data_IF_641834031094
#
_entry.id   IF_641834031094
#
_cell.length_a   1.000
_cell.length_b   1.000
_cell.length_c   1.000
_cell.angle_alpha   90.00
_cell.angle_beta   90.00
_cell.angle_gamma   90.00
#
_symmetry.space_group_name_H-M   'P 1'
#
loop_
_entity.id
_entity.type
_entity.pdbx_description
1 polymer ?
#
# COMPACT_ATOMS: atom_id res chain seq x y z
N UNK A 1 1.86 -32.68 8.31
CA UNK A 1 1.81 -33.03 6.58
C UNK A 1 2.37 -31.52 6.00
N UNK A 2 3.10 -31.82 5.12
CA UNK A 2 3.10 -30.54 4.61
C UNK A 2 2.17 -30.02 2.99
N UNK A 3 1.68 -28.73 2.83
CA UNK A 3 0.92 -29.04 1.15
C UNK A 3 1.52 -28.11 0.53
N UNK A 4 2.81 -27.96 0.53
CA UNK A 4 3.77 -27.57 -0.29
C UNK A 4 3.33 -26.59 -1.39
N UNK A 5 2.61 -25.80 -1.22
CA UNK A 5 2.28 -24.39 -1.88
C UNK A 5 2.97 -23.85 -2.88
N UNK A 6 2.52 -24.18 -4.20
CA UNK A 6 2.81 -23.53 -5.18
C UNK A 6 2.93 -22.45 -5.78
N UNK A 7 3.72 -21.04 -5.49
CA UNK A 7 3.19 -19.75 -5.81
C UNK A 7 4.04 -19.27 -6.55
N UNK A 8 3.61 -18.01 -7.44
CA UNK A 8 4.38 -16.97 -7.51
C UNK A 8 4.70 -15.58 -6.56
N UNK A 9 3.88 -15.80 -5.52
CA UNK A 9 3.47 -14.61 -4.63
C UNK A 9 2.22 -14.21 -4.85
N UNK A 10 2.28 -12.79 -3.85
CA UNK A 10 0.87 -12.07 -3.99
C UNK A 10 0.20 -11.60 -5.13
N UNK A 11 -0.68 -12.22 -5.64
CA UNK A 11 -1.62 -11.52 -7.21
C UNK A 11 -2.24 -10.28 -6.42
N UNK A 12 -2.90 -10.57 -5.28
CA UNK A 12 -3.66 -9.20 -5.16
C UNK A 12 -3.67 -8.95 -3.95
N UNK A 13 -4.06 -7.45 -3.73
CA UNK A 13 -4.25 -6.95 -2.04
C UNK A 13 -5.68 -6.66 -2.09
N UNK A 14 -6.70 -6.95 -1.00
CA UNK A 14 -8.21 -6.66 -1.39
C UNK A 14 -8.23 -5.92 0.57
N UNK A 15 -8.39 -4.48 0.33
CA UNK A 15 -8.65 -3.37 1.07
C UNK A 15 -10.27 -2.91 1.56
N UNK A 16 -10.55 -3.27 2.92
CA UNK A 16 -11.98 -2.29 3.06
C UNK A 16 -11.40 -1.07 3.66
N UNK A 17 -12.39 -0.26 2.96
CA UNK A 17 -12.41 1.33 3.36
C UNK A 17 -13.96 1.60 4.06
N UNK A 18 -14.00 3.32 4.62
CA UNK A 18 -15.15 3.58 5.15
C UNK A 18 -15.67 4.51 4.67
N UNK A 19 -15.04 4.89 3.36
CA UNK A 19 -15.33 5.96 1.98
C UNK A 19 -14.67 5.90 0.87
N UNK A 20 -15.34 4.97 -0.23
CA UNK A 20 -14.60 4.64 -0.80
C UNK A 20 -14.78 5.67 -2.18
N UNK A 21 -15.06 7.16 -2.31
CA UNK A 21 -15.08 8.55 -3.10
C UNK A 21 -13.53 8.79 -2.20
N UNK A 22 -13.41 9.07 -1.10
CA UNK A 22 -11.73 9.39 -0.41
C UNK A 22 -11.07 8.37 -0.48
N UNK A 23 -10.88 7.39 -0.86
CA UNK A 23 -10.24 6.42 -0.86
C UNK A 23 -9.94 6.33 -2.59
N UNK A 24 -10.31 6.64 -3.34
CA UNK A 24 -10.71 6.96 -4.28
C UNK A 24 -9.43 7.81 -5.16
N UNK A 25 -9.48 8.91 -4.62
CA UNK A 25 -8.78 10.20 -4.55
C UNK A 25 -7.55 10.10 -3.66
N UNK A 26 -7.53 9.25 -2.92
CA UNK A 26 -6.05 9.09 -1.96
C UNK A 26 -5.24 8.15 -3.00
N UNK A 27 -5.94 6.71 -3.13
CA UNK A 27 -5.01 5.66 -4.22
C UNK A 27 -4.56 6.46 -5.87
N UNK A 28 -5.52 6.87 -6.33
CA UNK A 28 -5.61 7.74 -7.78
C UNK A 28 -4.83 8.66 -8.19
N UNK A 29 -5.27 9.86 -7.20
CA UNK A 29 -4.35 10.88 -7.20
C UNK A 29 -3.55 11.57 -6.81
N UNK A 30 -3.39 10.69 -5.22
CA UNK A 30 -2.39 11.43 -4.21
C UNK A 30 -1.01 10.49 -4.50
N UNK A 31 -1.56 9.00 -4.79
CA UNK A 31 -0.70 8.39 -4.89
C UNK A 31 -0.55 8.14 -6.09
N UNK A 32 -1.21 8.59 -7.11
CA UNK A 32 -1.58 8.65 -8.46
C UNK A 32 -0.90 7.01 -9.35
N UNK A 33 -1.74 6.15 -8.67
CA UNK A 33 -2.02 4.61 -9.16
C UNK A 33 -2.77 4.71 -10.05
N UNK A 34 -2.95 4.17 -11.20
CA UNK A 34 -3.75 3.70 -12.28
C UNK A 34 -4.91 2.79 -11.79
N UNK A 35 -6.10 3.31 -11.70
CA UNK A 35 -7.45 2.82 -12.27
C UNK A 35 -7.55 2.22 -13.18
N UNK A 36 -8.19 0.86 -13.23
CA UNK A 36 -8.03 0.16 -14.23
C UNK A 36 -9.86 -0.49 -14.43
N UNK A 37 -10.28 -0.24 -13.10
CA UNK A 37 -11.93 -0.85 -12.80
C UNK A 37 -12.51 -0.54 -11.67
N UNK A 38 -13.60 -0.03 -12.77
CA UNK A 38 -14.38 0.91 -11.27
C UNK A 38 -15.93 -0.09 -11.28
N UNK A 39 -16.39 -0.22 -10.24
CA UNK A 39 -17.98 -0.68 -10.00
C UNK A 39 -18.15 0.30 -8.83
N UNK A 40 -19.64 0.12 -8.67
CA UNK A 40 -20.03 0.55 -7.45
C UNK A 40 -20.12 0.67 -6.06
N UNK A 41 -19.21 -0.71 -5.81
CA UNK A 41 -18.86 -1.01 -4.39
C UNK A 41 -17.37 -1.37 -4.13
N UNK A 42 -16.33 -1.41 -5.65
CA UNK A 42 -15.04 -1.25 -5.57
C UNK A 42 -14.09 -0.23 -6.69
N UNK A 43 -12.87 -0.51 -6.73
CA UNK A 43 -12.42 -0.20 -7.73
C UNK A 43 -10.86 -0.74 -7.72
N UNK A 44 -10.68 -0.68 -9.04
CA UNK A 44 -8.67 -1.38 -8.91
C UNK A 44 -7.91 -0.89 -9.07
N UNK A 45 -6.90 -0.31 -8.23
CA UNK A 45 -5.51 0.44 -9.02
C UNK A 45 -4.33 -0.32 -8.97
N UNK A 46 -3.10 -0.42 -9.74
CA UNK A 46 -2.27 -0.72 -9.92
C UNK A 46 -1.27 0.08 -9.31
N UNK A 47 -0.66 -0.39 -7.93
CA UNK A 47 0.42 -0.30 -7.71
C UNK A 47 1.68 -0.99 -8.19
N UNK A 48 2.21 -0.79 -9.25
CA UNK A 48 3.75 -1.26 -9.80
C UNK A 48 2.71 -2.89 -10.50
N UNK A 49 3.74 -3.92 -10.26
CA UNK A 49 2.44 -4.80 -10.93
C UNK A 49 1.52 -5.90 -9.74
N UNK A 50 1.63 -5.04 -8.37
CA UNK A 50 0.47 -5.47 -7.27
C UNK A 50 -0.82 -4.24 -7.96
N UNK A 51 -1.95 -5.70 -7.80
CA UNK A 51 -3.14 -5.18 -8.00
C UNK A 51 -3.71 -4.41 -6.46
N UNK A 52 -4.29 -3.80 -6.64
CA UNK A 52 -5.12 -3.22 -5.14
C UNK A 52 -6.45 -3.04 -5.40
N UNK A 53 -7.16 -3.77 -4.44
CA UNK A 53 -8.45 -3.98 -4.99
C UNK A 53 -9.32 -3.39 -3.64
N UNK A 54 -9.85 -2.20 -3.66
CA UNK A 54 -10.09 -1.02 -2.92
C UNK A 54 -11.89 -1.53 -2.58
N UNK A 55 -12.46 -2.08 -1.68
CA UNK A 55 -14.23 -2.23 -1.75
C UNK A 55 -14.13 -1.40 -0.55
N UNK A 56 -15.84 -0.83 -0.07
CA UNK A 56 -16.37 -0.57 0.81
C UNK A 56 -16.50 -1.28 1.66
N UNK A 57 -16.49 -1.02 2.91
CA UNK A 57 -16.80 -1.98 4.07
C UNK A 57 -18.64 -2.56 3.83
N UNK A 58 -18.77 -3.57 4.86
CA UNK A 58 -19.79 -3.98 4.66
C UNK A 58 -20.82 -3.22 6.01
N UNK A 59 -22.37 -3.61 5.30
CA UNK A 59 -23.13 -2.26 5.87
C UNK A 59 -23.34 -2.79 7.39
N UNK A 60 -23.31 -4.04 7.72
CA UNK A 60 -22.70 -4.13 9.08
C UNK A 60 -21.71 -3.41 10.11
N UNK A 61 -20.59 -3.53 9.77
CA UNK A 61 -19.46 -2.31 9.90
C UNK A 61 -19.58 -1.51 11.11
N UNK A 62 -19.19 -0.99 11.92
CA UNK A 62 -19.63 -0.69 13.19
C UNK A 62 -18.94 0.76 12.63
N UNK A 63 -19.41 2.04 13.24
CA UNK A 63 -19.64 3.13 12.72
C UNK A 63 -18.16 3.44 13.26
N UNK A 64 -16.98 4.59 12.77
CA UNK A 64 -16.10 4.42 12.82
C UNK A 64 -15.13 4.19 13.44
N UNK A 65 -15.21 2.68 12.54
CA UNK A 65 -14.03 1.69 12.20
C UNK A 65 -12.80 1.88 12.11
N UNK A 66 -11.65 1.55 12.23
CA UNK A 66 -10.19 2.52 11.84
C UNK A 66 -9.50 0.74 11.37
N UNK A 67 -8.74 1.28 10.75
CA UNK A 67 -7.66 -0.46 10.54
C UNK A 67 -6.65 0.19 12.34
N UNK A 68 -6.43 -0.71 12.75
CA UNK A 68 -5.43 -1.40 13.98
C UNK A 68 -4.48 -2.46 13.38
N UNK A 69 -3.02 -2.49 13.47
CA UNK A 69 -1.91 -3.21 13.03
C UNK A 69 -1.87 -3.66 14.33
N UNK A 70 -1.65 -3.66 15.58
CA UNK A 70 -1.78 -4.29 16.42
C UNK A 70 -2.78 -5.59 16.60
N UNK A 71 -3.64 -5.56 15.91
CA UNK A 71 -4.44 -6.91 15.91
C UNK A 71 -3.77 -8.13 15.03
N UNK A 72 -4.50 -9.12 15.35
CA UNK A 72 -4.78 -10.17 14.54
C UNK A 72 -5.30 -9.78 13.02
N UNK A 73 -3.91 -10.39 11.91
CA UNK A 73 -3.75 -9.68 10.51
C UNK A 73 -2.95 -8.85 10.01
N UNK A 74 -3.27 -8.07 8.93
CA UNK A 74 -2.39 -7.45 8.85
C UNK A 74 -1.52 -6.31 9.93
N UNK A 75 -0.77 -5.69 9.64
CA UNK A 75 0.44 -5.02 10.43
C UNK A 75 0.55 -3.89 9.37
N UNK A 76 0.97 -3.98 8.59
CA UNK A 76 1.52 -3.07 6.97
C UNK A 76 2.06 -3.46 6.03
N UNK A 77 1.41 -2.89 4.61
CA UNK A 77 1.88 -3.60 3.32
C UNK A 77 3.10 -2.17 3.07
N UNK A 78 4.03 -3.22 2.50
CA UNK A 78 5.64 -2.08 2.15
C UNK A 78 5.78 -2.26 0.24
N UNK A 79 5.57 -1.11 -0.04
CA UNK A 79 5.75 -0.96 -1.62
C UNK A 79 6.97 -1.13 -1.86
N UNK A 80 7.65 -1.79 -2.94
CA UNK A 80 9.10 -1.69 -3.23
C UNK A 80 9.37 -0.62 -4.08
N UNK A 81 10.80 0.25 -3.47
CA UNK A 81 11.20 1.41 -4.17
C UNK A 81 12.48 1.16 -4.67
N UNK A 82 12.76 1.44 -5.94
CA UNK A 82 13.56 0.73 -6.41
C UNK A 82 15.41 1.92 -6.58
N UNK A 83 15.03 2.99 -5.99
CA UNK A 83 16.19 4.24 -5.86
C UNK A 83 15.81 5.12 -4.64
N UNK A 84 17.36 5.08 -4.02
CA UNK A 84 17.42 6.67 -2.98
C UNK A 84 16.58 7.89 -3.68
N UNK A 85 16.72 8.04 -4.87
CA UNK A 85 15.97 9.55 -4.87
C UNK A 85 15.28 9.80 -5.17
N UNK A 86 13.87 8.32 -5.45
CA UNK A 86 12.30 7.89 -5.90
C UNK A 86 11.73 7.97 -4.27
N UNK A 87 12.52 7.29 -3.20
CA UNK A 87 12.28 7.36 -1.81
C UNK A 87 11.97 8.66 -1.55
N UNK A 88 13.53 9.35 -1.35
CA UNK A 88 13.15 10.80 -1.09
C UNK A 88 12.47 11.80 -1.43
N UNK A 89 12.33 11.91 -3.23
CA UNK A 89 11.50 12.26 -3.30
C UNK A 89 9.96 12.20 -3.11
N UNK A 90 9.40 10.93 -3.05
CA UNK A 90 8.24 9.77 -2.19
C UNK A 90 7.67 10.81 -0.69
N UNK A 91 8.99 10.33 -0.14
CA UNK A 91 9.00 11.28 1.35
C UNK A 91 8.77 12.61 0.94
N UNK A 92 9.15 13.26 0.48
CA UNK A 92 8.67 14.86 0.29
C UNK A 92 7.21 15.16 -0.10
N UNK A 93 7.18 14.17 -1.41
CA UNK A 93 5.60 14.03 -1.89
C UNK A 93 4.41 14.15 -0.57
N UNK A 94 4.86 13.16 0.13
CA UNK A 94 3.99 12.82 1.26
C UNK A 94 3.73 13.88 2.06
N UNK A 95 4.86 14.67 2.68
CA UNK A 95 4.69 15.39 3.47
C UNK A 95 4.09 16.71 2.52
N UNK A 96 4.36 17.22 1.50
CA UNK A 96 4.13 18.36 0.88
C UNK A 96 2.40 17.88 1.06
N UNK A 97 1.68 16.81 0.27
CA UNK A 97 0.02 16.36 0.35
C UNK A 97 -0.17 16.37 1.74
N UNK A 98 0.04 16.63 2.78
CA UNK A 98 -0.35 16.26 4.37
C UNK A 98 -0.28 15.08 4.24
N UNK A 99 -0.41 13.73 4.14
CA UNK A 99 -0.65 12.49 4.16
C UNK A 99 0.33 12.50 5.64
N UNK A 100 -0.59 11.55 6.44
CA UNK A 100 0.59 11.27 7.76
C UNK A 100 1.34 10.15 7.35
N UNK A 101 2.60 10.39 7.90
CA UNK A 101 3.87 9.93 7.38
C UNK A 101 5.08 10.13 8.32
N UNK A 102 5.74 9.14 8.34
CA UNK A 102 7.55 9.79 9.08
C UNK A 102 8.54 10.27 8.35
N UNK A 103 9.04 10.39 8.84
CA UNK A 103 10.41 11.15 8.07
C UNK A 103 11.09 9.64 7.49
N UNK A 104 12.41 9.80 6.50
CA UNK A 104 13.15 8.58 6.21
C UNK A 104 13.43 7.94 7.64
N UNK A 105 13.41 6.30 7.08
CA UNK A 105 13.88 5.89 8.50
C UNK A 105 15.05 4.12 7.93
N UNK A 106 15.60 3.86 8.70
CA UNK A 106 16.49 2.89 8.60
C UNK A 106 15.99 1.71 9.54
N UNK A 107 15.79 0.42 8.83
CA UNK A 107 15.21 -0.92 9.29
C UNK A 107 16.23 -1.55 9.48
N UNK A 108 16.77 -1.90 11.01
CA UNK A 108 18.28 -2.40 11.44
C UNK A 108 17.91 -4.07 11.25
N UNK A 109 16.75 -4.26 10.98
CA UNK A 109 17.07 -6.18 10.83
C UNK A 109 17.24 -6.34 8.85
N UNK A 110 16.41 -5.45 8.42
CA UNK A 110 16.54 -5.42 6.78
C UNK A 110 18.09 -5.05 5.78
N UNK A 111 18.05 -3.86 7.37
CA UNK A 111 19.09 -2.72 6.67
C UNK A 111 18.61 -1.93 4.96
N UNK A 112 17.89 -1.36 5.15
CA UNK A 112 16.98 -0.39 4.36
C UNK A 112 16.26 0.59 4.51
N UNK A 113 16.52 1.90 4.03
CA UNK A 113 15.87 2.87 4.20
C UNK A 113 14.26 2.82 3.85
N UNK A 114 13.68 3.20 4.60
CA UNK A 114 11.88 3.44 4.42
C UNK A 114 11.08 4.70 4.50
N UNK A 115 10.09 5.24 4.08
CA UNK A 115 9.30 5.92 4.77
C UNK A 115 7.32 5.21 4.95
N UNK A 116 7.67 5.24 6.24
CA UNK A 116 5.74 4.61 6.44
C UNK A 116 4.92 5.76 6.29
N UNK A 117 3.53 5.41 5.76
CA UNK A 117 2.83 6.73 5.93
C UNK A 117 1.06 5.60 6.35
N UNK A 118 0.28 5.93 5.88
CA UNK A 118 -1.28 5.96 6.04
C UNK A 118 -2.27 6.15 5.74
N UNK A 119 -3.24 5.41 4.71
CA UNK A 119 -4.42 6.01 3.90
C UNK A 119 -5.15 6.48 4.80
N UNK A 120 -6.65 7.30 4.40
CA UNK A 120 -7.56 7.91 5.37
C UNK A 120 -8.27 7.10 6.28
N UNK A 121 -8.39 5.78 6.34
CA UNK A 121 -8.82 4.99 7.23
C UNK A 121 -7.81 4.46 8.05
N UNK A 122 -6.30 5.19 8.37
CA UNK A 122 -5.25 4.55 8.84
C UNK A 122 -4.16 3.47 8.37
N UNK A 123 -4.87 2.70 7.23
CA UNK A 123 -3.94 1.64 6.82
C UNK A 123 -2.83 1.83 6.93
N UNK A 124 -2.14 0.92 7.33
CA UNK A 124 -0.54 1.41 7.14
C UNK A 124 0.16 0.98 5.90
N UNK A 125 0.60 1.81 5.29
CA UNK A 125 1.86 1.39 4.30
C UNK A 125 3.11 1.92 4.57
N UNK A 126 4.14 1.13 3.79
CA UNK A 126 5.39 1.29 3.81
C UNK A 126 5.99 1.97 2.24
N UNK A 127 6.84 2.96 2.03
CA UNK A 127 7.78 2.94 0.68
C UNK A 127 9.04 2.54 1.14
N UNK A 128 9.22 1.06 0.68
CA UNK A 128 10.28 0.08 1.08
C UNK A 128 11.72 0.17 0.10
N UNK A 129 13.10 0.70 0.48
CA UNK A 129 13.93 0.43 -0.77
C UNK A 129 14.43 -1.26 -0.96
N UNK A 130 14.14 -1.53 -2.16
CA UNK A 130 14.43 -2.76 -2.88
C UNK A 130 14.44 -3.02 -4.26
N UNK A 131 15.42 -2.24 -4.59
CA UNK A 131 16.51 -2.55 -5.86
C UNK A 131 16.08 -3.78 -6.70
N UNK A 132 16.53 -4.54 -5.73
CA UNK A 132 16.73 -6.09 -6.78
C UNK A 132 15.33 -6.49 -6.48
N UNK A 133 14.31 -5.70 -6.87
CA UNK A 133 13.25 -6.54 -6.76
C UNK A 133 12.69 -5.91 -8.30
N UNK A 134 12.94 -4.55 -8.09
CA UNK A 134 13.01 -3.87 -9.87
C UNK A 134 13.37 -4.48 -10.85
N UNK A 135 14.96 -4.86 -10.31
CA UNK A 135 15.47 -5.40 -11.62
C UNK A 135 14.99 -6.78 -11.34
N UNK A 136 14.14 -7.52 -10.93
CA UNK A 136 13.87 -8.57 -11.28
C UNK A 136 12.63 -8.62 -12.07
N UNK A 137 11.83 -7.49 -12.54
CA UNK A 137 10.90 -7.18 -13.15
C UNK A 137 11.43 -6.75 -14.44
N UNK A 138 12.05 -6.24 -14.48
CA UNK A 138 12.17 -5.64 -15.82
C UNK A 138 13.39 -6.26 -16.73
N UNK A 139 13.36 -7.59 -16.60
CA UNK A 139 13.74 -8.85 -17.41
C UNK A 139 12.74 -9.63 -18.09
N UNK A 140 11.33 -9.43 -17.67
CA UNK A 140 10.39 -10.18 -17.89
C UNK A 140 9.87 -9.40 -19.32
#
# INVERSE_FOLDING_TARGET
>A
MSIALQTAGIHHLALRVTDLARAHVFYGRTLDFPIVLETRDSFLALAGHTVLVIRRVQPETTAGDRFDASRVGLDHAALACGSETELERTAAALDAAKVPSTSLRFDPVLKRRYVAFTDPDGIAWEFYMAPELELAVADD
#
